data_IF_517958858166
#
_entry.id   IF_517958858166
#
_cell.length_a   1.000
_cell.length_b   1.000
_cell.length_c   1.000
_cell.angle_alpha   90.00
_cell.angle_beta   90.00
_cell.angle_gamma   90.00
#
_symmetry.space_group_name_H-M   'P 1'
#
loop_
_entity.id
_entity.type
_entity.pdbx_description
1 polymer ?
#
# COMPACT_ATOMS: atom_id res chain seq x y z
N UNK A 1 -25.93 20.49 -12.22
CA UNK A 1 -26.02 19.85 -12.78
C UNK A 1 -24.86 19.15 -13.29
N UNK A 2 -24.64 17.82 -12.87
CA UNK A 2 -23.59 17.54 -13.28
C UNK A 2 -23.38 17.14 -15.09
N UNK A 3 -21.61 17.89 -15.41
CA UNK A 3 -22.47 17.24 -17.04
C UNK A 3 -22.15 16.13 -17.64
N UNK A 4 -23.04 15.71 -18.60
CA UNK A 4 -23.30 14.24 -19.55
C UNK A 4 -22.20 14.06 -19.71
N UNK A 5 -20.56 14.26 -20.06
CA UNK A 5 -19.69 14.23 -20.52
C UNK A 5 -18.89 13.40 -19.25
N UNK A 6 -18.54 14.19 -17.91
CA UNK A 6 -18.05 13.73 -17.43
C UNK A 6 -18.72 12.44 -16.70
N UNK A 7 -20.16 11.96 -16.67
CA UNK A 7 -20.52 11.16 -16.22
C UNK A 7 -20.32 9.83 -17.20
N UNK A 8 -20.67 10.00 -18.25
CA UNK A 8 -19.82 8.89 -19.07
C UNK A 8 -18.08 8.29 -19.19
N UNK A 9 -17.55 9.39 -18.72
CA UNK A 9 -16.39 9.26 -18.37
C UNK A 9 -16.41 8.32 -17.14
N UNK A 10 -16.80 8.82 -16.23
CA UNK A 10 -16.55 8.34 -14.39
C UNK A 10 -17.21 6.88 -14.68
N UNK A 11 -18.07 7.18 -15.95
CA UNK A 11 -19.14 5.47 -15.59
C UNK A 11 -18.26 4.39 -16.45
N UNK A 12 -17.58 5.13 -17.25
CA UNK A 12 -16.54 3.86 -18.35
C UNK A 12 -15.32 3.37 -17.11
N UNK A 13 -14.61 4.39 -16.31
CA UNK A 13 -13.73 3.96 -15.59
C UNK A 13 -14.49 3.00 -14.35
N UNK A 14 -15.34 3.35 -14.06
CA UNK A 14 -15.67 2.39 -12.69
C UNK A 14 -16.36 1.27 -13.38
N UNK A 15 -16.85 1.03 -14.60
CA UNK A 15 -16.79 -0.12 -15.10
C UNK A 15 -15.66 -1.31 -15.65
N UNK A 16 -14.59 -0.48 -16.47
CA UNK A 16 -13.37 -1.30 -15.86
C UNK A 16 -13.14 -1.46 -15.08
N UNK A 17 -12.89 -0.86 -13.73
CA UNK A 17 -12.37 -1.19 -13.05
C UNK A 17 -13.44 -2.33 -11.92
N UNK A 18 -14.52 -2.25 -11.92
CA UNK A 18 -15.18 -3.23 -11.40
C UNK A 18 -15.01 -4.74 -12.25
N UNK A 19 -14.96 -5.07 -13.53
CA UNK A 19 -14.53 -5.88 -14.39
C UNK A 19 -13.27 -6.62 -13.69
N UNK A 20 -12.14 -5.45 -13.37
CA UNK A 20 -10.69 -6.30 -12.66
C UNK A 20 -11.26 -6.82 -11.70
N UNK A 21 -12.12 -6.08 -10.74
CA UNK A 21 -12.15 -6.79 -8.93
C UNK A 21 -13.19 -8.10 -9.63
N UNK A 22 -13.93 -8.25 -10.32
CA UNK A 22 -14.61 -9.22 -10.75
C UNK A 22 -13.54 -10.77 -11.21
N UNK A 23 -12.31 -10.80 -11.94
CA UNK A 23 -11.49 -11.51 -12.35
C UNK A 23 -10.63 -11.52 -11.06
N UNK A 24 -10.13 -10.85 -9.89
CA UNK A 24 -9.71 -11.08 -8.63
C UNK A 24 -10.76 -12.33 -7.66
N UNK A 25 -11.75 -12.01 -8.09
CA UNK A 25 -12.82 -13.05 -7.49
C UNK A 25 -12.93 -14.21 -8.03
N UNK A 26 -12.72 -14.63 -9.59
CA UNK A 26 -13.06 -15.38 -10.12
C UNK A 26 -11.67 -15.87 -10.26
N UNK A 27 -10.35 -15.56 -10.06
CA UNK A 27 -9.04 -16.05 -10.16
C UNK A 27 -8.24 -15.82 -8.97
N UNK A 28 -8.81 -16.06 -7.97
CA UNK A 28 -7.83 -15.52 -6.47
C UNK A 28 -6.59 -16.38 -6.86
N UNK A 29 -6.43 -17.17 -6.75
CA UNK A 29 -5.13 -17.79 -6.77
C UNK A 29 -3.99 -17.73 -7.67
N UNK A 30 -4.30 -17.64 -9.02
CA UNK A 30 -3.66 -16.69 -10.12
C UNK A 30 -3.06 -15.94 -9.79
N UNK A 31 -4.09 -14.87 -9.32
CA UNK A 31 -3.69 -13.25 -9.52
C UNK A 31 -2.88 -13.22 -7.88
N UNK A 32 -2.68 -13.81 -6.81
CA UNK A 32 -2.16 -13.82 -6.03
C UNK A 32 -0.83 -14.38 -6.17
N UNK A 33 -0.74 -15.55 -6.60
CA UNK A 33 0.60 -15.80 -7.25
C UNK A 33 1.65 -14.94 -8.36
N UNK A 34 0.70 -14.03 -9.24
CA UNK A 34 1.46 -13.19 -10.04
C UNK A 34 2.07 -11.93 -9.30
N UNK A 35 0.87 -11.61 -7.94
CA UNK A 35 1.37 -10.30 -7.62
C UNK A 35 2.36 -10.82 -6.34
N UNK A 36 2.39 -12.10 -5.94
CA UNK A 36 3.69 -12.81 -5.18
C UNK A 36 4.76 -12.96 -6.04
N UNK A 37 5.42 -13.35 -7.33
CA UNK A 37 6.10 -13.21 -8.27
C UNK A 37 6.41 -12.07 -8.40
N UNK A 38 5.86 -10.72 -9.23
CA UNK A 38 6.58 -9.60 -9.32
C UNK A 38 6.88 -9.24 -8.06
N UNK A 39 6.38 -9.26 -6.74
CA UNK A 39 6.52 -8.76 -5.16
C UNK A 39 8.71 -8.94 -5.35
N UNK A 40 8.97 -10.17 -5.54
CA UNK A 40 9.91 -11.43 -5.38
C UNK A 40 10.62 -10.55 -6.40
N UNK A 41 10.25 -10.40 -7.53
CA UNK A 41 11.04 -9.88 -8.35
C UNK A 41 11.65 -8.41 -8.34
N UNK A 42 10.79 -7.69 -8.20
CA UNK A 42 11.42 -6.20 -7.49
C UNK A 42 11.96 -6.25 -6.32
N UNK A 43 12.12 -7.07 -5.46
CA UNK A 43 12.35 -7.29 -4.14
C UNK A 43 14.18 -7.69 -4.34
N UNK A 44 14.10 -8.85 -5.20
CA UNK A 44 15.31 -9.63 -5.10
C UNK A 44 16.84 -9.32 -4.93
N UNK A 45 17.15 -8.04 -5.33
CA UNK A 45 18.32 -7.33 -4.95
C UNK A 45 18.48 -6.70 -3.53
N UNK A 46 17.74 -6.53 -3.00
CA UNK A 46 17.34 -6.53 -1.99
C UNK A 46 18.13 -6.95 -0.34
N UNK A 47 18.58 -6.61 0.68
CA UNK A 47 19.10 -7.32 2.02
C UNK A 47 18.13 -8.31 2.18
N UNK A 48 17.35 -8.27 2.25
CA UNK A 48 16.05 -8.94 2.54
C UNK A 48 15.42 -10.06 1.49
N UNK A 49 15.92 -9.81 -0.04
CA UNK A 49 15.58 -10.59 -1.07
C UNK A 49 16.72 -11.19 -1.03
N UNK A 50 18.17 -10.98 -0.72
CA UNK A 50 19.29 -11.86 -1.04
C UNK A 50 19.26 -13.02 0.03
N UNK A 51 18.81 -12.46 1.45
CA UNK A 51 18.94 -13.49 2.63
C UNK A 51 18.21 -14.37 2.17
N UNK A 52 17.13 -14.65 1.83
CA UNK A 52 15.79 -15.46 1.66
C UNK A 52 15.93 -15.91 0.10
N UNK A 53 16.50 -15.64 -0.94
CA UNK A 53 16.96 -16.47 -2.20
C UNK A 53 15.58 -15.94 -2.90
N UNK A 54 15.21 -14.51 -3.13
CA UNK A 54 13.75 -14.08 -3.90
C UNK A 54 13.80 -14.52 -5.40
N UNK A 55 15.07 -15.10 -5.81
CA UNK A 55 15.56 -14.67 -7.18
C UNK A 55 14.53 -16.48 -7.91
N UNK A 56 14.96 -16.92 -6.40
CA UNK A 56 14.83 -18.98 -6.61
C UNK A 56 13.49 -19.11 -6.27
N UNK A 57 12.80 -18.12 -5.92
CA UNK A 57 11.26 -18.85 -5.13
C UNK A 57 10.50 -18.58 -6.63
N UNK A 58 9.34 -19.27 -6.88
CA UNK A 58 8.56 -19.70 -8.16
C UNK A 58 7.29 -19.89 -7.77
N UNK A 59 6.69 -20.10 -6.52
CA UNK A 59 5.39 -20.08 -5.83
C UNK A 59 5.63 -19.78 -4.53
N UNK A 60 4.21 -20.27 -3.57
CA UNK A 60 3.83 -19.42 -2.69
C UNK A 60 4.24 -20.70 -1.33
N UNK A 61 4.52 -21.79 -2.12
CA UNK A 61 5.28 -23.15 -1.24
C UNK A 61 6.85 -22.79 -0.59
N UNK A 62 7.42 -22.55 -2.11
CA UNK A 62 8.81 -22.04 -2.13
C UNK A 62 9.17 -21.09 -1.33
N UNK A 63 8.14 -20.10 -1.15
CA UNK A 63 8.23 -18.57 -0.21
C UNK A 63 7.85 -18.94 1.17
N UNK A 64 6.86 -19.54 1.30
CA UNK A 64 6.46 -20.03 2.39
C UNK A 64 7.74 -21.12 3.47
N UNK A 65 8.21 -22.00 2.80
CA UNK A 65 9.54 -22.67 3.19
C UNK A 65 10.68 -22.09 3.60
N UNK A 66 11.04 -20.88 3.10
CA UNK A 66 12.20 -20.22 2.96
C UNK A 66 12.08 -18.89 4.02
N UNK A 67 10.73 -18.33 4.16
CA UNK A 67 10.58 -17.08 4.27
C UNK A 67 9.67 -17.30 5.97
N UNK A 68 10.42 -16.89 7.13
CA UNK A 68 10.20 -17.18 8.58
C UNK A 68 8.94 -16.17 8.98
N UNK A 69 8.31 -16.15 9.35
CA UNK A 69 7.00 -15.28 10.00
C UNK A 69 8.35 -14.85 11.51
N UNK A 70 8.11 -13.68 11.39
CA UNK A 70 9.54 -12.88 11.85
C UNK A 70 8.11 -11.54 12.89
N UNK A 71 8.78 -11.77 14.18
CA UNK A 71 8.31 -10.20 15.13
C UNK A 71 8.90 -9.22 14.78
N UNK A 72 8.36 -8.08 15.07
CA UNK A 72 8.52 -6.97 14.49
C UNK A 72 10.53 -6.77 15.27
N UNK A 73 10.74 -7.08 16.61
CA UNK A 73 12.07 -6.87 17.66
C UNK A 73 12.93 -7.93 16.39
N UNK A 74 12.50 -8.97 15.82
CA UNK A 74 13.75 -9.92 14.90
C UNK A 74 13.59 -8.49 13.81
N UNK A 75 13.19 -7.58 12.90
CA UNK A 75 13.69 -7.18 11.95
C UNK A 75 13.58 -5.60 12.28
N UNK A 76 13.70 -5.06 13.53
CA UNK A 76 13.79 -3.87 14.22
C UNK A 76 14.82 -3.61 13.86
N UNK A 77 16.58 -3.69 13.30
CA UNK A 77 17.19 -3.32 13.07
C UNK A 77 17.63 -3.06 11.71
N UNK A 78 17.07 -4.05 10.85
CA UNK A 78 16.25 -3.40 9.49
C UNK A 78 15.71 -2.28 9.33
N UNK A 79 14.66 -2.35 9.86
CA UNK A 79 13.90 -0.67 10.39
C UNK A 79 14.50 0.19 10.32
N UNK A 80 15.55 0.59 11.23
CA UNK A 80 16.22 1.42 11.80
C UNK A 80 17.57 1.94 10.56
N UNK A 81 17.97 0.90 10.06
CA UNK A 81 18.68 0.97 8.79
C UNK A 81 17.98 1.98 7.59
N UNK A 82 16.53 1.40 7.23
CA UNK A 82 15.82 1.92 6.38
C UNK A 82 15.89 2.86 6.88
N UNK A 83 15.26 3.25 8.27
CA UNK A 83 14.95 4.57 8.95
C UNK A 83 16.22 6.14 8.61
N UNK A 84 17.04 5.18 9.19
CA UNK A 84 18.75 6.36 8.87
C UNK A 84 19.06 6.44 7.31
N UNK A 85 18.12 5.99 6.40
CA UNK A 85 18.36 6.37 4.82
C UNK A 85 19.33 4.83 4.27
N UNK A 86 19.00 4.25 5.04
CA UNK A 86 19.85 2.88 3.81
C UNK A 86 18.63 2.29 2.80
N UNK A 87 19.65 2.35 2.28
CA UNK A 87 18.85 1.89 0.93
C UNK A 87 18.90 0.06 0.46
N UNK A 88 17.60 0.18 -0.16
CA UNK A 88 17.53 -1.65 -0.96
C UNK A 88 17.35 -2.74 0.71
N UNK A 89 16.93 -2.55 1.89
CA UNK A 89 16.89 -2.95 2.87
C UNK A 89 15.60 -3.98 2.32
N UNK A 90 14.34 -3.40 2.49
CA UNK A 90 13.25 -4.14 2.16
C UNK A 90 12.98 -4.26 0.40
N UNK A 91 12.90 -3.09 -0.06
CA UNK A 91 12.43 -2.74 -0.99
C UNK A 91 13.68 -1.78 -1.99
N UNK A 92 13.48 -1.92 -3.80
CA UNK A 92 14.24 -1.80 -4.62
C UNK A 92 14.08 0.09 -4.57
N UNK A 93 13.27 0.55 -4.51
CA UNK A 93 12.82 2.13 -4.47
C UNK A 93 13.09 2.51 -3.02
N UNK A 94 13.68 3.97 -2.90
CA UNK A 94 13.72 4.76 -1.65
C UNK A 94 12.64 4.92 -0.79
N UNK A 95 12.81 4.48 0.41
CA UNK A 95 11.85 4.34 1.47
C UNK A 95 11.76 5.59 2.38
N UNK A 96 11.12 6.39 1.86
CA UNK A 96 10.61 8.16 2.41
C UNK A 96 9.25 7.82 3.75
N UNK A 97 8.73 6.90 3.76
CA UNK A 97 7.88 7.56 4.37
C UNK A 97 7.66 5.78 5.59
N UNK A 98 7.34 6.11 7.21
CA UNK A 98 7.13 5.34 7.92
C UNK A 98 5.76 5.55 8.54
N UNK A 99 4.79 4.54 8.84
CA UNK A 99 4.15 4.61 9.11
C UNK A 99 4.28 4.28 10.90
N UNK A 100 4.09 5.07 12.00
CA UNK A 100 4.36 4.94 13.06
C UNK A 100 2.28 4.48 14.21
N UNK A 101 2.91 3.39 14.28
CA UNK A 101 1.88 2.59 15.54
C UNK A 101 1.73 3.18 16.94
N UNK A 102 0.24 3.41 17.11
CA UNK A 102 0.22 4.18 18.65
C UNK A 102 0.61 2.81 19.19
N UNK A 103 1.69 3.06 20.01
CA UNK A 103 2.08 1.93 20.97
C UNK A 103 1.15 2.03 21.77
N UNK A 104 0.30 0.92 22.65
CA UNK A 104 -0.43 0.83 23.62
C UNK A 104 0.70 0.90 25.16
N UNK A 105 -0.04 1.46 26.13
CA UNK A 105 0.35 2.14 27.17
C UNK A 105 1.94 1.87 27.99
N UNK A 106 2.50 0.84 27.09
CA UNK A 106 3.75 0.15 27.61
C UNK A 106 4.88 -0.51 27.02
N UNK A 107 4.46 -0.55 25.29
CA UNK A 107 5.15 -0.67 23.99
C UNK A 107 5.61 0.36 23.14
N UNK A 108 7.01 0.43 23.37
CA UNK A 108 7.81 1.44 22.06
C UNK A 108 7.01 1.50 21.06
N UNK A 109 6.28 2.67 20.18
CA UNK A 109 5.96 2.65 19.09
C UNK A 109 6.50 2.10 17.48
N UNK A 110 6.07 1.34 17.32
CA UNK A 110 6.60 0.37 16.09
C UNK A 110 6.47 1.50 14.49
N UNK A 111 7.74 1.21 13.94
CA UNK A 111 7.51 2.15 12.61
C UNK A 111 7.86 1.10 11.60
N UNK A 112 6.95 1.25 10.37
CA UNK A 112 6.29 0.30 9.55
C UNK A 112 7.06 1.37 8.49
N UNK A 113 8.16 0.43 7.26
CA UNK A 113 8.31 0.87 6.12
C UNK A 113 7.60 1.24 4.98
N UNK A 114 7.31 2.04 4.25
CA UNK A 114 5.95 2.08 3.36
C UNK A 114 6.89 2.75 2.06
N UNK A 115 6.25 1.82 1.21
CA UNK A 115 7.19 2.54 -0.01
C UNK A 115 6.19 3.04 -1.20
N UNK A 116 6.70 4.00 -2.22
CA UNK A 116 5.93 4.60 -3.21
C UNK A 116 4.72 3.63 -3.53
N UNK A 117 5.19 2.39 -4.46
CA UNK A 117 4.49 1.31 -5.00
C UNK A 117 3.02 1.08 -3.96
N UNK A 118 3.48 0.61 -2.29
CA UNK A 118 2.52 0.58 -1.43
C UNK A 118 1.65 1.17 -1.17
N UNK A 119 2.05 2.74 -1.46
CA UNK A 119 0.87 3.55 -1.33
C UNK A 119 0.49 3.69 -2.53
N UNK A 120 0.92 3.58 -4.24
CA UNK A 120 -0.25 3.57 -5.25
C UNK A 120 -1.14 2.32 -5.39
N UNK A 121 0.17 1.05 -5.78
CA UNK A 121 -0.67 0.15 -5.76
C UNK A 121 -1.58 -1.15 -5.10
N UNK A 122 -1.71 -0.43 -3.48
CA UNK A 122 -2.20 -1.05 -2.56
C UNK A 122 -3.18 0.25 -2.26
N UNK A 123 -2.52 1.37 -0.90
CA UNK A 123 -3.83 2.29 -0.44
C UNK A 123 -4.57 2.99 -1.11
N UNK A 124 -3.79 3.49 -2.06
CA UNK A 124 -4.43 4.76 -3.03
C UNK A 124 -5.71 3.42 -4.36
N UNK A 125 -5.27 2.26 -4.62
CA UNK A 125 -5.81 1.14 -5.30
C UNK A 125 -7.17 0.70 -4.30
N UNK A 126 -6.92 0.84 -3.05
CA UNK A 126 -7.88 0.02 -2.26
C UNK A 126 -9.07 1.19 -2.11
N UNK A 127 -8.82 2.26 -2.01
CA UNK A 127 -9.06 3.24 -1.74
C UNK A 127 -10.09 4.12 -2.69
N UNK A 128 -9.65 3.61 -4.57
CA UNK A 128 -10.31 3.63 -5.52
C UNK A 128 -11.59 2.15 -5.70
N UNK A 129 -10.86 1.49 -4.94
CA UNK A 129 -11.89 -0.26 -5.41
C UNK A 129 -13.03 0.30 -4.43
N UNK A 130 -13.26 0.67 -3.30
CA UNK A 130 -13.95 1.12 -2.38
C UNK A 130 -14.74 1.83 -2.94
N UNK A 131 -14.60 3.37 -3.75
CA UNK A 131 -15.85 3.99 -4.06
C UNK A 131 -16.08 3.28 -5.58
N UNK A 132 -15.67 2.55 -6.34
CA UNK A 132 -15.99 1.74 -7.71
C UNK A 132 -16.95 1.04 -7.01
N UNK A 133 -16.78 0.17 -5.88
CA UNK A 133 -18.08 -0.88 -5.04
C UNK A 133 -19.07 -0.01 -4.86
N UNK A 134 -18.84 1.24 -4.46
CA UNK A 134 -19.92 1.85 -3.77
C UNK A 134 -20.93 2.24 -4.69
N UNK A 135 -20.22 3.11 -5.68
CA UNK A 135 -21.03 3.88 -6.70
C UNK A 135 -21.67 2.86 -7.47
N UNK A 136 -21.12 1.85 -7.91
CA UNK A 136 -21.58 0.67 -8.71
C UNK A 136 -22.94 -0.23 -7.56
N UNK A 137 -23.37 -0.46 -6.61
CA UNK A 137 -23.98 -0.28 -5.37
C UNK A 137 -25.25 0.19 -5.22
N UNK A 138 -24.90 1.88 -5.70
CA UNK A 138 -25.59 3.03 -5.35
C UNK A 138 -25.63 3.59 -6.34
N UNK A 139 -26.72 3.50 -7.42
CA UNK A 139 -26.70 4.22 -8.84
C UNK A 139 -27.56 5.58 -8.20
N UNK A 140 -27.87 6.06 -7.24
CA UNK A 140 -28.24 7.48 -7.15
C UNK A 140 -27.32 8.12 -5.51
N UNK A 141 -26.23 7.67 -5.70
CA UNK A 141 -25.36 7.92 -4.55
C UNK A 141 -25.44 9.50 -5.06
N UNK A 142 -25.46 10.43 -3.83
CA UNK A 142 -24.49 11.66 -3.45
C UNK A 142 -23.39 12.04 -2.81
N UNK A 143 -22.81 10.79 -2.93
CA UNK A 143 -21.23 10.95 -2.42
C UNK A 143 -20.10 11.99 -2.62
N UNK A 144 -20.14 12.64 -4.32
CA UNK A 144 -20.23 13.74 -4.65
C UNK A 144 -20.56 14.94 -4.26
N UNK A 145 -21.59 15.13 -3.78
CA UNK A 145 -22.16 16.62 -3.33
C UNK A 145 -22.36 16.78 -2.16
N UNK A 146 -21.88 18.05 -1.47
CA UNK A 146 -21.63 18.37 -0.61
C UNK A 146 -20.48 18.59 0.01
N UNK A 147 -20.62 18.85 1.61
CA UNK A 147 -19.12 18.95 1.96
C UNK A 147 -18.90 17.36 3.00
N UNK A 148 -17.32 16.89 2.72
CA UNK A 148 -16.69 15.99 3.28
C UNK A 148 -15.75 16.56 4.21
N UNK A 149 -16.09 15.75 5.30
CA UNK A 149 -15.20 15.96 6.93
C UNK A 149 -14.27 14.45 6.48
N UNK A 150 -12.67 14.86 6.68
CA UNK A 150 -12.13 13.89 6.99
C UNK A 150 -11.22 13.98 7.94
N UNK A 151 -10.62 12.89 8.76
CA UNK A 151 -10.32 12.90 9.96
C UNK A 151 -8.76 12.53 9.22
N UNK A 152 -7.50 13.45 9.47
CA UNK A 152 -5.93 12.73 9.27
C UNK A 152 -5.22 12.77 10.25
N UNK A 153 -4.00 11.84 10.17
CA UNK A 153 -3.74 11.46 10.83
C UNK A 153 -2.21 13.07 10.50
N UNK A 154 -1.26 12.93 11.93
CA UNK A 154 -0.18 14.29 12.20
C UNK A 154 0.84 13.46 11.11
N UNK A 155 1.51 14.47 10.44
CA UNK A 155 2.87 14.46 9.85
C UNK A 155 4.13 14.72 10.69
N UNK A 156 5.06 14.20 10.64
CA UNK A 156 6.69 14.89 11.07
C UNK A 156 7.27 14.65 10.46
N UNK A 157 8.59 15.34 9.89
CA UNK A 157 9.61 14.98 9.36
C UNK A 157 11.04 14.76 10.48
N UNK A 158 11.54 13.61 10.18
CA UNK A 158 12.77 13.33 10.47
C UNK A 158 13.89 14.04 9.47
N UNK A 159 14.92 14.59 10.75
CA UNK A 159 15.59 15.95 10.07
C UNK A 159 16.87 15.31 9.56
N UNK A 160 17.39 14.02 9.64
CA UNK A 160 18.71 13.88 9.33
C UNK A 160 18.59 12.63 8.33
N UNK A 161 17.57 12.62 7.62
CA UNK A 161 17.44 12.06 6.13
C UNK A 161 16.11 12.05 5.54
N UNK A 162 15.72 13.28 5.83
CA UNK A 162 14.16 13.70 4.81
C UNK A 162 13.01 12.79 5.24
N UNK A 163 13.20 11.70 5.73
CA UNK A 163 12.31 11.10 5.95
C UNK A 163 10.81 11.13 6.43
N UNK A 164 9.97 10.93 6.33
CA UNK A 164 8.29 11.51 6.52
C UNK A 164 8.04 10.28 7.45
N UNK A 165 7.81 10.74 8.79
CA UNK A 165 6.87 10.30 9.69
C UNK A 165 5.51 10.70 9.77
N UNK A 166 4.44 9.06 9.64
CA UNK A 166 2.90 9.93 9.12
C UNK A 166 2.39 8.89 10.62
N UNK A 167 1.35 9.16 11.12
CA UNK A 167 1.11 8.09 12.13
C UNK A 167 -0.52 7.91 11.04
N UNK A 168 -0.62 6.75 11.39
CA UNK A 168 -1.67 5.68 10.96
C UNK A 168 -2.80 5.94 9.89
N UNK A 169 -2.79 7.58 9.36
CA UNK A 169 -3.38 7.61 8.38
C UNK A 169 -2.62 8.50 7.16
N UNK A 170 -1.82 7.85 6.04
CA UNK A 170 -1.25 8.68 5.02
C UNK A 170 -2.81 8.75 4.25
N UNK A 171 -3.72 10.04 4.31
CA UNK A 171 -4.34 10.76 3.41
C UNK A 171 -3.69 12.32 2.79
N UNK A 172 -3.04 11.82 1.84
CA UNK A 172 -2.94 13.17 1.11
C UNK A 172 -4.19 13.65 1.17
N UNK A 173 -4.38 15.29 1.16
CA UNK A 173 -5.66 16.15 0.75
C UNK A 173 -5.47 15.75 -1.06
N UNK A 174 -6.20 15.25 -1.49
CA UNK A 174 -6.73 15.24 -2.78
C UNK A 174 -7.47 16.38 -2.53
N UNK A 175 -6.78 17.57 -3.15
CA UNK A 175 -7.70 18.33 -4.02
C UNK A 175 -7.89 17.60 -5.32
N UNK A 176 -9.74 17.71 -4.86
CA UNK A 176 -10.23 17.80 -5.65
C UNK A 176 -10.44 19.02 -6.18
N UNK A 177 -10.34 19.60 -7.93
CA UNK A 177 -10.51 21.08 -8.04
C UNK A 177 -11.76 20.77 -8.72
#
# INVERSE_FOLDING_TARGET
>A
MVNPFINSITSWFLKKRIHQIELFLKYPNEVQNELLLKLLSSAKNTSIGKLYGFDSIKNYKDYSERVPVSTYEEISEMIERSRKGEKNIFWSSDIKWFAKSSGTTNSKSKFIPISQESLEDCHYAANKDLLCLYLSNNENSKLFEGKNLRLGGSKSTYFENGSILSLIHISEPTRLV
#
